data_IF_703999910686
#
_entry.id   IF_703999910686
#
_cell.length_a   1.000
_cell.length_b   1.000
_cell.length_c   1.000
_cell.angle_alpha   90.00
_cell.angle_beta   90.00
_cell.angle_gamma   90.00
#
_symmetry.space_group_name_H-M   'P 1'
#
loop_
_entity.id
_entity.type
_entity.pdbx_description
1 polymer ?
#
# COMPACT_ATOMS: atom_id res chain seq x y z
N UNK A 1 -12.64 -22.75 -17.00
CA UNK A 1 -11.03 -22.53 -16.28
C UNK A 1 -10.68 -21.46 -15.67
N UNK A 2 -10.69 -20.38 -15.78
CA UNK A 2 -10.68 -19.00 -14.92
C UNK A 2 -11.25 -19.13 -13.42
N UNK A 3 -12.15 -19.47 -13.37
CA UNK A 3 -12.46 -19.38 -12.11
C UNK A 3 -12.06 -20.32 -10.90
N UNK A 4 -11.57 -20.85 -11.47
CA UNK A 4 -10.53 -22.75 -11.19
C UNK A 4 -9.64 -22.27 -10.55
N UNK A 5 -8.53 -21.55 -11.18
CA UNK A 5 -7.46 -20.77 -11.09
C UNK A 5 -7.40 -20.00 -10.23
N UNK A 6 -8.62 -19.03 -10.26
CA UNK A 6 -8.59 -18.13 -8.83
C UNK A 6 -8.72 -18.74 -7.47
N UNK A 7 -9.81 -19.12 -7.05
CA UNK A 7 -10.29 -20.11 -6.21
C UNK A 7 -9.10 -20.69 -5.57
N UNK A 8 -8.88 -21.59 -6.68
CA UNK A 8 -6.84 -22.61 -6.33
C UNK A 8 -5.77 -21.81 -6.51
N UNK A 9 -5.67 -21.05 -6.52
CA UNK A 9 -4.39 -20.24 -6.79
C UNK A 9 -3.62 -20.81 -5.40
N UNK A 10 -2.30 -21.00 -5.65
CA UNK A 10 -1.36 -20.91 -4.64
C UNK A 10 -1.19 -18.85 -3.69
N UNK A 11 -0.39 -19.15 -2.91
CA UNK A 11 -0.45 -17.86 -1.88
C UNK A 11 -0.01 -16.74 -2.67
N UNK A 12 1.20 -16.91 -3.67
CA UNK A 12 1.78 -16.06 -3.99
C UNK A 12 1.18 -15.42 -5.29
N UNK A 13 0.26 -16.10 -5.98
CA UNK A 13 -1.36 -15.68 -7.13
C UNK A 13 -2.07 -14.91 -6.56
N UNK A 14 -2.55 -15.59 -5.20
CA UNK A 14 -3.26 -14.94 -4.41
C UNK A 14 -2.63 -13.35 -4.10
N UNK A 15 -1.49 -13.51 -3.63
CA UNK A 15 -1.03 -12.25 -3.33
C UNK A 15 -0.58 -11.15 -4.36
N UNK A 16 -0.85 -11.63 -5.93
CA UNK A 16 -0.50 -10.92 -6.61
C UNK A 16 -1.86 -10.09 -7.37
N UNK A 17 -3.25 -11.42 -6.70
CA UNK A 17 -4.65 -10.93 -7.01
C UNK A 17 -5.21 -9.22 -6.33
N UNK A 18 -4.53 -9.24 -5.27
CA UNK A 18 -4.94 -7.99 -4.20
C UNK A 18 -4.41 -6.85 -4.69
N UNK A 19 -4.16 -6.33 -6.59
CA UNK A 19 -4.16 -5.16 -7.20
C UNK A 19 -4.83 -4.20 -6.84
N UNK A 20 -4.66 -3.08 -6.26
CA UNK A 20 -5.73 -1.98 -6.56
C UNK A 20 -5.24 -0.50 -7.60
N UNK A 21 -5.95 0.19 -8.33
CA UNK A 21 -5.16 0.87 -9.05
C UNK A 21 -4.30 2.15 -8.13
N UNK A 22 -3.86 2.37 -8.76
CA UNK A 22 -3.13 4.43 -8.34
C UNK A 22 -4.04 5.27 -8.23
N UNK A 23 -3.86 6.01 -7.51
CA UNK A 23 -4.72 7.47 -8.04
C UNK A 23 -3.43 8.33 -9.75
N UNK A 24 -4.42 8.67 -10.56
CA UNK A 24 -3.60 9.57 -11.49
C UNK A 24 -2.21 10.56 -10.92
N UNK A 25 -1.93 10.88 -9.45
CA UNK A 25 -0.72 11.43 -9.08
C UNK A 25 0.32 10.91 -9.31
N UNK A 26 0.13 9.39 -8.72
CA UNK A 26 0.94 8.06 -8.21
C UNK A 26 1.16 7.09 -9.18
N UNK A 27 0.21 7.45 -10.47
CA UNK A 27 0.32 6.46 -11.90
C UNK A 27 1.81 7.44 -12.42
N UNK A 28 1.14 9.10 -12.48
CA UNK A 28 2.85 9.90 -13.29
C UNK A 28 3.64 9.95 -12.26
N UNK A 29 3.61 9.53 -11.12
CA UNK A 29 5.06 9.47 -10.07
C UNK A 29 5.82 8.40 -10.50
N UNK A 30 5.17 6.99 -10.40
CA UNK A 30 6.24 5.83 -10.43
C UNK A 30 5.56 5.01 -11.32
N UNK A 31 4.74 6.09 -12.95
CA UNK A 31 4.99 4.96 -13.65
C UNK A 31 3.92 3.64 -13.89
N UNK A 32 3.25 3.06 -12.83
CA UNK A 32 2.72 2.03 -12.32
C UNK A 32 1.22 2.16 -12.21
N UNK A 33 0.35 1.52 -13.08
CA UNK A 33 -1.12 1.55 -13.16
C UNK A 33 -1.65 1.32 -11.85
N UNK A 34 -0.98 -0.02 -11.13
CA UNK A 34 -1.62 -0.69 -10.18
C UNK A 34 -0.62 -0.88 -8.73
N UNK A 35 -1.31 -1.27 -7.55
CA UNK A 35 0.01 -1.80 -7.04
C UNK A 35 -0.89 -2.71 -5.61
N UNK A 36 -0.11 -3.78 -5.49
CA UNK A 36 -0.78 -4.62 -4.17
C UNK A 36 -1.33 -3.68 -3.08
N UNK A 37 -2.74 -3.57 -2.73
CA UNK A 37 -2.66 -3.04 -1.45
C UNK A 37 -1.89 -3.27 -0.51
N UNK A 38 -1.87 -2.38 0.55
CA UNK A 38 -1.15 -3.12 2.25
C UNK A 38 -1.82 -2.32 3.42
N UNK A 39 -1.77 -2.67 4.14
CA UNK A 39 -2.61 -2.22 5.86
C UNK A 39 -1.53 -1.16 6.08
N UNK A 40 -2.42 0.38 6.40
CA UNK A 40 -1.27 1.79 6.24
C UNK A 40 -1.69 2.34 5.06
N UNK A 41 -2.20 1.89 3.74
CA UNK A 41 -2.00 2.62 2.94
C UNK A 41 -3.66 3.65 2.95
N UNK A 42 -4.08 4.67 2.21
CA UNK A 42 -5.04 5.56 1.87
C UNK A 42 -5.50 5.20 1.08
N UNK A 43 -6.86 4.86 0.87
CA UNK A 43 -7.81 4.31 -0.24
C UNK A 43 -8.99 5.29 -0.46
N UNK A 44 -9.39 5.25 -1.48
CA UNK A 44 -11.06 5.68 -1.80
C UNK A 44 -11.40 4.92 -2.56
N UNK A 45 -12.68 4.40 -2.35
CA UNK A 45 -14.07 3.93 -2.44
C UNK A 45 -14.15 4.20 -4.40
N UNK A 46 -14.43 3.32 -5.27
CA UNK A 46 -14.89 3.79 -6.36
C UNK A 46 -16.37 3.39 -6.65
N UNK A 47 -16.56 2.04 -6.02
CA UNK A 47 -17.72 1.45 -6.58
C UNK A 47 -18.40 0.62 -5.14
N UNK A 48 -19.70 0.35 -5.27
CA UNK A 48 -19.93 -0.03 -4.03
C UNK A 48 -21.05 0.55 -3.47
N UNK A 49 -21.86 0.83 -2.32
CA UNK A 49 -22.54 1.21 -1.02
C UNK A 49 -21.76 2.42 -0.55
N UNK A 50 -20.21 2.20 -0.34
CA UNK A 50 -19.31 3.08 0.20
C UNK A 50 -18.96 3.95 -1.03
N UNK A 51 -19.40 4.15 -1.88
CA UNK A 51 -18.50 5.49 -3.14
C UNK A 51 -18.56 6.05 -2.54
N UNK A 52 -17.07 7.06 -2.49
CA UNK A 52 -16.59 8.28 -1.75
C UNK A 52 -15.97 8.28 -0.93
N UNK A 53 -16.29 7.52 0.22
CA UNK A 53 -15.62 7.54 1.81
C UNK A 53 -13.99 7.34 0.99
N UNK A 54 -13.09 7.63 1.89
CA UNK A 54 -11.59 7.37 1.87
C UNK A 54 -11.47 7.02 3.47
N UNK A 55 -10.19 6.47 3.25
CA UNK A 55 -9.77 5.55 4.66
C UNK A 55 -8.67 4.96 4.74
N UNK A 56 -8.35 4.78 5.72
CA UNK A 56 -7.22 3.88 6.00
C UNK A 56 -7.34 2.08 6.15
N UNK A 57 -6.72 1.45 5.34
CA UNK A 57 -6.30 -0.09 5.00
C UNK A 57 -5.98 -0.43 6.92
N UNK A 58 -6.99 -1.57 7.44
CA UNK A 58 -6.58 -1.78 8.39
C UNK A 58 -6.20 -3.66 8.47
N UNK A 59 -7.34 -4.42 7.81
CA UNK A 59 -7.09 -5.52 7.45
C UNK A 59 -7.58 -6.34 6.08
N UNK A 60 -6.15 -6.69 5.53
CA UNK A 60 -6.23 -7.48 4.43
C UNK A 60 -6.90 -9.34 4.55
N UNK A 61 -7.78 -9.35 3.55
CA UNK A 61 -7.83 -11.08 3.52
C UNK A 61 -7.12 -11.63 2.00
N UNK A 62 -6.55 -12.04 2.27
CA UNK A 62 -6.22 -13.28 0.86
C UNK A 62 -7.05 -14.19 0.54
N UNK A 63 -7.58 -14.64 1.12
CA UNK A 63 -8.93 -15.55 0.59
C UNK A 63 -9.68 -14.70 -0.21
N UNK A 64 -10.43 -13.93 0.42
CA UNK A 64 -11.48 -12.92 -0.48
C UNK A 64 -11.05 -12.20 -1.12
N UNK A 65 -9.79 -11.95 -1.56
CA UNK A 65 -9.17 -10.71 -2.16
C UNK A 65 -9.60 -9.31 -1.81
N UNK A 66 -10.14 -9.54 -0.76
CA UNK A 66 -10.48 -8.26 -0.29
C UNK A 66 -10.12 -7.48 0.98
N UNK A 67 -10.28 -6.17 1.33
CA UNK A 67 -9.70 -5.37 2.53
C UNK A 67 -10.65 -4.78 2.86
N UNK A 68 -10.50 -4.61 4.53
CA UNK A 68 -11.58 -3.67 5.45
C UNK A 68 -10.92 -2.28 5.77
N UNK A 69 -11.24 -0.91 5.67
CA UNK A 69 -11.42 0.32 5.56
C UNK A 69 -11.54 0.64 7.04
N UNK A 70 -10.64 1.42 7.72
CA UNK A 70 -11.29 2.19 8.40
C UNK A 70 -12.35 3.50 8.10
N UNK A 71 -13.30 3.24 9.38
CA UNK A 71 -14.85 3.91 9.43
C UNK A 71 -16.06 2.94 7.99
N UNK A 72 -15.54 2.73 7.69
CA UNK A 72 -16.35 1.15 6.74
C UNK A 72 -16.92 0.31 7.49
N UNK A 73 -18.07 0.39 8.10
CA UNK A 73 -18.28 -0.50 9.24
C UNK A 73 -20.10 -0.60 8.51
N UNK A 74 -20.68 -1.50 8.94
CA UNK A 74 -22.08 -2.21 9.37
C UNK A 74 -22.57 -2.34 10.38
N UNK A 75 -23.76 -1.99 10.88
CA UNK A 75 -24.67 -2.39 12.06
C UNK A 75 -25.14 -3.43 12.18
N UNK A 76 -24.95 -4.39 12.89
CA UNK A 76 -26.02 -5.87 12.95
C UNK A 76 -27.12 -5.40 13.77
N UNK A 77 -28.05 -6.43 13.76
CA UNK A 77 -29.69 -6.04 14.02
C UNK A 77 -29.92 -6.05 15.57
N UNK A 78 -28.66 -6.37 16.54
CA UNK A 78 -28.10 -6.67 17.85
C UNK A 78 -27.12 -5.29 18.22
N UNK A 79 -27.15 -4.54 17.22
CA UNK A 79 -26.32 -3.10 17.45
C UNK A 79 -24.28 -3.36 17.44
N UNK A 80 -24.26 -4.35 17.18
CA UNK A 80 -22.58 -4.31 17.22
C UNK A 80 -21.90 -4.20 15.80
N UNK A 81 -20.98 -3.60 15.65
CA UNK A 81 -20.68 -3.31 14.74
C UNK A 81 -19.17 -4.57 13.84
N UNK A 82 -19.22 -4.45 12.69
CA UNK A 82 -18.54 -5.32 11.69
C UNK A 82 -18.05 -4.93 10.70
N UNK A 83 -16.64 -4.97 10.18
CA UNK A 83 -15.89 -4.46 9.65
C UNK A 83 -16.61 -4.88 8.03
N UNK A 84 -16.52 -4.56 6.89
CA UNK A 84 -17.04 -4.84 6.04
C UNK A 84 -16.06 -4.85 4.80
N UNK A 85 -15.64 -6.04 4.24
CA UNK A 85 -14.97 -6.35 3.30
C UNK A 85 -15.18 -6.06 1.97
N UNK A 86 -14.26 -5.29 1.22
CA UNK A 86 -14.50 -4.77 -0.01
C UNK A 86 -13.29 -5.36 -0.67
N UNK A 87 -13.60 -5.45 -2.10
CA UNK A 87 -12.75 -6.06 -3.27
C UNK A 87 -12.00 -5.13 -4.18
N UNK A 88 -10.55 -5.58 -3.47
CA UNK A 88 -9.41 -4.46 -4.54
C UNK A 88 -9.41 -3.92 -5.54
N UNK A 89 -10.08 -4.48 -6.73
CA UNK A 89 -10.70 -3.51 -7.58
C UNK A 89 -11.58 -2.75 -7.79
N UNK A 90 -12.36 -2.06 -6.30
CA UNK A 90 -13.11 -1.33 -6.44
C UNK A 90 -12.65 -0.09 -5.67
N UNK A 91 -11.15 -0.15 -5.38
CA UNK A 91 -10.21 1.03 -4.71
C UNK A 91 -9.17 1.46 -6.00
N UNK A 92 -9.16 2.87 -5.01
CA UNK A 92 -8.22 3.98 -5.96
C UNK A 92 -7.07 3.73 -4.89
N UNK A 93 -5.78 3.84 -4.37
CA UNK A 93 -5.31 4.08 -3.59
C UNK A 93 -4.60 5.54 -4.22
N UNK A 94 -4.86 6.48 -2.84
CA UNK A 94 -4.60 7.77 -2.77
C UNK A 94 -3.06 8.16 -1.62
N UNK A 95 -2.71 7.65 -0.81
CA UNK A 95 -1.63 7.81 -0.31
C UNK A 95 -1.14 6.37 0.08
N UNK A 96 0.49 5.65 -0.28
CA UNK A 96 0.93 4.59 -0.52
C UNK A 96 1.84 4.76 1.16
N UNK A 97 2.01 3.97 2.27
CA UNK A 97 2.59 3.51 2.95
C UNK A 97 4.09 3.10 2.61
N UNK A 98 5.45 3.47 3.09
CA UNK A 98 6.32 3.68 2.52
C UNK A 98 7.74 3.11 3.15
N UNK A 99 7.26 2.77 4.08
CA UNK A 99 7.60 2.01 5.14
C UNK A 99 8.87 0.59 4.71
N UNK A 100 8.16 0.50 3.46
CA UNK A 100 9.01 -1.12 3.41
C UNK A 100 9.82 -0.87 2.19
N UNK A 101 11.46 -0.73 2.20
CA UNK A 101 12.15 -1.08 1.19
C UNK A 101 11.83 -1.56 0.12
N UNK A 102 11.59 -2.75 0.60
CA UNK A 102 11.09 -3.48 -0.98
C UNK A 102 10.14 -3.03 -2.22
N UNK A 103 8.88 -2.26 -1.35
CA UNK A 103 7.90 -2.05 -1.78
C UNK A 103 8.13 -0.54 -2.97
N UNK A 104 9.11 0.13 -1.96
CA UNK A 104 9.62 1.71 -2.99
C UNK A 104 10.38 1.02 -4.24
N UNK A 105 11.43 0.14 -3.77
CA UNK A 105 12.24 -0.50 -5.04
C UNK A 105 11.30 -1.50 -6.32
N UNK A 106 10.35 -1.91 -5.91
CA UNK A 106 9.25 -2.54 -6.87
C UNK A 106 8.43 -1.66 -7.31
N UNK A 107 8.17 -0.26 -6.70
CA UNK A 107 7.76 0.75 -7.75
C UNK A 107 8.42 1.58 -8.61
N UNK A 108 9.72 1.90 -8.27
CA UNK A 108 10.67 2.34 -8.60
C UNK A 108 11.47 1.69 -9.81
N UNK A 109 11.03 0.54 -9.76
CA UNK A 109 11.74 -0.32 -10.83
C UNK A 109 12.98 -0.47 -10.84
N UNK A 110 13.72 -0.40 -9.57
CA UNK A 110 14.82 0.03 -9.10
C UNK A 110 15.49 -1.27 -8.29
N UNK A 111 16.89 -2.24 -8.55
CA UNK A 111 16.89 -3.53 -7.62
C UNK A 111 17.16 -2.81 -6.27
N UNK A 112 16.08 -3.37 -5.29
CA UNK A 112 16.65 -3.69 -3.68
C UNK A 112 17.88 -3.53 -3.24
N UNK A 113 18.65 -4.77 -3.76
CA UNK A 113 20.19 -4.20 -3.38
C UNK A 113 20.93 -2.87 -3.22
N UNK A 114 20.52 -2.08 -4.75
CA UNK A 114 21.14 -0.70 -4.53
C UNK A 114 20.70 0.38 -4.08
N UNK A 115 19.35 0.17 -3.16
CA UNK A 115 18.96 1.00 -2.40
C UNK A 115 19.28 1.44 -1.11
N UNK A 116 19.92 0.14 -0.60
CA UNK A 116 20.77 0.09 1.12
C UNK A 116 22.16 0.64 0.92
N UNK A 117 22.95 0.59 -0.38
CA UNK A 117 24.27 1.56 -0.03
C UNK A 117 23.94 3.00 -0.17
N UNK A 118 22.79 2.89 -1.60
CA UNK A 118 22.86 4.81 -1.23
C UNK A 118 21.96 5.40 0.12
N UNK A 119 21.06 4.64 1.08
CA UNK A 119 20.37 4.87 2.03
C UNK A 119 21.67 5.01 3.24
N UNK A 120 22.94 4.05 2.94
CA UNK A 120 23.95 4.13 3.66
C UNK A 120 25.00 5.61 3.59
N UNK A 121 25.12 5.89 2.35
CA UNK A 121 25.86 6.92 2.23
C UNK A 121 25.34 8.36 2.28
N UNK A 122 23.53 7.69 2.27
CA UNK A 122 23.30 9.54 2.40
C UNK A 122 23.08 9.59 3.74
N UNK A 123 23.33 8.94 4.23
CA UNK A 123 23.19 8.55 5.89
C UNK A 123 24.79 9.19 6.76
N UNK A 124 25.50 9.15 6.11
CA UNK A 124 27.07 9.35 6.67
C UNK A 124 27.61 10.89 6.19
N UNK A 125 27.03 10.84 4.55
CA UNK A 125 27.49 12.58 4.70
C UNK A 125 26.44 12.97 4.96
N UNK A 126 25.17 12.88 5.83
CA UNK A 126 24.54 13.80 6.81
C UNK A 126 25.26 13.86 8.13
N UNK A 127 25.78 12.68 8.25
CA UNK A 127 26.86 12.97 9.93
C UNK A 127 27.83 14.06 9.40
N UNK A 128 28.71 13.68 8.45
CA UNK A 128 29.78 14.38 8.41
C UNK A 128 29.54 15.67 8.36
N UNK A 129 28.33 16.27 7.50
CA UNK A 129 28.37 17.77 7.67
C UNK A 129 27.68 18.61 9.00
N UNK A 130 27.19 17.56 9.61
CA UNK A 130 27.00 17.58 11.32
C UNK A 130 28.18 18.10 12.05
N UNK A 131 29.14 17.51 11.83
CA UNK A 131 30.40 17.37 12.72
C UNK A 131 30.80 18.56 12.92
N UNK A 132 31.26 18.68 11.24
CA UNK A 132 31.83 20.13 10.52
C UNK A 132 31.37 21.37 10.87
N UNK A 133 30.07 21.54 11.29
CA UNK A 133 29.15 22.66 11.63
C UNK A 133 29.50 22.95 13.50
N UNK A 134 30.18 21.75 14.08
CA UNK A 134 30.09 21.67 15.34
C UNK A 134 31.64 22.76 15.88
N UNK A 135 32.26 22.09 15.15
CA UNK A 135 33.78 22.32 15.34
C UNK A 135 34.50 23.70 14.82
N UNK A 136 33.50 24.41 14.58
CA UNK A 136 33.90 25.97 13.77
C UNK A 136 33.12 26.85 14.91
N UNK A 137 32.74 26.51 15.82
CA UNK A 137 32.03 27.26 16.35
C UNK A 137 32.07 27.38 18.03
N UNK A 138 33.54 27.29 18.47
CA UNK A 138 34.04 26.79 19.32
C UNK A 138 35.30 27.40 19.84
#
# INVERSE_FOLDING_TARGET
MRNRMIYQATFQIRSKQLGSSLSKDLQKKYGKKSTRAIVGDTITILRGEFKGVSGKITKISTEKTSVTIEGVKKEKTKGDKFDVYIHTSNLVVTTLNTSDKWRIAKLEDKDPKKQTSVKAETKETKVETIVETKDVEK
#
